data_IF_120525492092
#
_entry.id   IF_120525492092
#
_cell.length_a   1.000
_cell.length_b   1.000
_cell.length_c   1.000
_cell.angle_alpha   90.00
_cell.angle_beta   90.00
_cell.angle_gamma   90.00
#
_symmetry.space_group_name_H-M   'P 1'
#
loop_
_entity.id
_entity.type
_entity.pdbx_description
1 polymer ?
#
# COMPACT_ATOMS: atom_id res chain seq x y z
N UNK A 1 -27.26 -10.86 14.25
CA UNK A 1 -25.79 -11.81 13.83
C UNK A 1 -25.65 -12.81 14.10
N UNK A 2 -24.82 -13.77 14.04
CA UNK A 2 -24.83 -15.02 15.11
C UNK A 2 -23.16 -15.33 15.80
N UNK A 3 -23.51 -16.26 17.06
CA UNK A 3 -22.11 -16.08 17.47
C UNK A 3 -20.96 -17.79 16.77
N UNK A 4 -19.90 -17.54 16.23
CA UNK A 4 -19.16 -18.19 15.52
C UNK A 4 -18.99 -19.26 16.66
N UNK A 5 -18.87 -19.52 17.89
CA UNK A 5 -18.46 -19.94 19.08
C UNK A 5 -19.39 -21.10 19.74
N UNK A 6 -20.64 -20.35 19.96
CA UNK A 6 -21.56 -20.75 20.65
C UNK A 6 -23.02 -20.47 20.21
N UNK A 7 -23.41 -19.97 18.72
CA UNK A 7 -24.63 -20.24 17.57
C UNK A 7 -25.28 -19.12 18.64
N UNK A 8 -25.71 -18.35 19.97
CA UNK A 8 -26.49 -18.02 20.03
C UNK A 8 -26.73 -16.19 19.07
N UNK A 9 -27.54 -15.60 19.03
CA UNK A 9 -27.95 -14.30 18.32
C UNK A 9 -27.74 -13.04 18.83
N UNK A 10 -26.91 -12.35 18.25
CA UNK A 10 -26.02 -10.98 19.13
C UNK A 10 -26.94 -10.33 18.39
N UNK A 11 -26.89 -8.71 18.69
CA UNK A 11 -27.31 -7.65 18.46
C UNK A 11 -26.40 -7.21 18.40
N UNK A 12 -26.54 -6.31 17.08
CA UNK A 12 -25.52 -5.59 15.70
C UNK A 12 -24.41 -5.11 15.98
N UNK A 13 -23.90 -4.74 17.46
CA UNK A 13 -22.28 -3.90 17.64
C UNK A 13 -21.60 -4.40 19.29
N UNK A 14 -22.34 -5.92 19.49
CA UNK A 14 -21.59 -6.39 20.52
C UNK A 14 -19.91 -7.03 20.47
N UNK A 15 -19.10 -6.27 21.11
CA UNK A 15 -17.49 -6.24 20.92
C UNK A 15 -17.21 -7.64 21.47
N UNK A 16 -17.88 -8.14 22.88
CA UNK A 16 -17.59 -9.24 23.04
C UNK A 16 -19.16 -10.56 23.09
N UNK A 17 -19.01 -11.38 22.97
CA UNK A 17 -20.18 -12.33 22.86
C UNK A 17 -20.72 -12.75 24.74
N UNK A 18 -21.92 -11.82 25.37
CA UNK A 18 -21.92 -11.97 26.81
C UNK A 18 -22.15 -13.65 26.87
N UNK A 19 -22.04 -14.41 26.24
CA UNK A 19 -22.39 -15.74 26.64
C UNK A 19 -21.11 -16.60 26.68
N UNK A 20 -20.29 -16.38 25.68
CA UNK A 20 -18.91 -17.41 25.94
C UNK A 20 -17.73 -16.55 25.72
N UNK A 21 -18.16 -15.55 25.69
CA UNK A 21 -16.93 -14.30 25.89
C UNK A 21 -16.01 -14.32 24.51
N UNK A 22 -16.51 -14.77 23.46
CA UNK A 22 -15.56 -14.61 21.79
C UNK A 22 -15.92 -13.61 21.62
N UNK A 23 -14.52 -12.69 21.19
CA UNK A 23 -15.02 -11.44 20.46
C UNK A 23 -15.50 -11.60 19.45
N UNK A 24 -16.62 -10.97 19.02
CA UNK A 24 -17.59 -10.95 17.72
C UNK A 24 -17.35 -9.55 16.99
N UNK A 25 -15.98 -9.29 16.47
CA UNK A 25 -15.32 -8.67 16.01
C UNK A 25 -15.20 -8.80 14.98
N UNK A 26 -16.52 -9.39 14.13
CA UNK A 26 -16.61 -9.17 12.37
C UNK A 26 -16.25 -8.23 12.10
N UNK A 27 -15.24 -8.28 11.27
CA UNK A 27 -14.68 -7.05 9.99
C UNK A 27 -14.40 -6.06 10.46
N UNK A 28 -13.98 -5.81 11.62
CA UNK A 28 -13.59 -4.24 11.54
C UNK A 28 -12.46 -4.35 13.06
N UNK A 29 -11.44 -4.06 12.30
CA UNK A 29 -9.51 -4.16 12.30
C UNK A 29 -9.72 -2.67 13.20
N UNK A 30 -9.42 -2.43 14.19
CA UNK A 30 -8.75 -1.59 14.92
C UNK A 30 -9.04 -0.47 14.17
N UNK A 31 -10.32 0.98 14.15
CA UNK A 31 -9.73 2.02 13.34
C UNK A 31 -8.47 2.88 13.93
N UNK A 32 -7.26 2.86 13.47
CA UNK A 32 -6.16 3.49 13.69
C UNK A 32 -6.43 4.94 12.86
N UNK A 33 -6.27 5.84 14.20
CA UNK A 33 -6.19 7.27 14.28
C UNK A 33 -5.53 8.27 13.67
N UNK A 34 -5.50 8.24 11.86
CA UNK A 34 -4.67 8.40 10.88
C UNK A 34 -6.05 9.37 10.39
N UNK A 35 -5.66 10.65 9.42
CA UNK A 35 -6.45 11.75 8.96
C UNK A 35 -7.70 10.82 7.98
N UNK A 36 -7.70 10.32 7.81
CA UNK A 36 -8.38 9.53 6.45
C UNK A 36 -9.28 8.07 7.36
N UNK A 37 -9.38 8.17 8.41
CA UNK A 37 -9.98 7.00 9.18
C UNK A 37 -10.04 5.60 8.90
N UNK A 38 -8.86 5.81 8.18
CA UNK A 38 -8.65 4.30 7.17
C UNK A 38 -7.02 3.45 8.05
N UNK A 39 -7.18 2.05 8.48
CA UNK A 39 -6.55 1.23 8.59
C UNK A 39 -4.79 1.79 7.98
N UNK A 40 -3.62 1.97 8.58
CA UNK A 40 -2.33 2.59 7.93
C UNK A 40 -1.81 1.29 6.91
N UNK A 41 -2.19 -0.02 6.69
CA UNK A 41 -2.30 -0.88 5.98
C UNK A 41 -2.97 -0.88 4.65
N UNK A 42 -4.57 -0.38 4.63
CA UNK A 42 -4.96 -0.18 3.73
C UNK A 42 -4.90 0.81 3.08
N UNK A 43 -4.46 2.14 3.90
CA UNK A 43 -4.03 3.71 3.16
C UNK A 43 -3.08 3.49 2.72
N UNK A 44 -1.59 2.57 2.63
CA UNK A 44 -0.71 2.20 2.51
C UNK A 44 -1.04 1.51 0.93
N UNK A 45 -1.58 0.64 0.85
CA UNK A 45 -2.08 -0.11 -0.21
C UNK A 45 -2.96 0.69 -1.62
N UNK A 46 -3.52 1.78 -0.70
CA UNK A 46 -4.83 2.56 -1.89
C UNK A 46 -3.77 3.56 -2.65
N UNK A 47 -2.76 3.69 -1.46
CA UNK A 47 -1.56 4.31 -2.18
C UNK A 47 -1.06 4.44 -3.82
N UNK A 48 -1.18 2.58 -4.26
CA UNK A 48 -0.45 2.20 -5.54
C UNK A 48 -1.84 1.76 -6.26
N UNK A 49 -2.99 2.13 -5.76
CA UNK A 49 -4.69 1.62 -7.17
C UNK A 49 -4.24 2.41 -7.83
N UNK A 50 -3.87 3.72 -8.31
CA UNK A 50 -4.57 4.65 -9.03
C UNK A 50 -3.03 5.08 -9.60
N UNK A 51 -1.59 4.28 -9.29
CA UNK A 51 -0.14 4.68 -9.45
C UNK A 51 0.08 5.92 -8.46
N UNK A 52 0.90 7.23 -9.18
CA UNK A 52 1.30 7.92 -8.94
C UNK A 52 0.09 9.00 -8.70
N UNK A 53 -0.82 9.25 -8.91
CA UNK A 53 -2.09 10.02 -8.62
C UNK A 53 -2.74 9.63 -7.34
N UNK A 54 -2.99 8.58 -7.38
CA UNK A 54 -3.31 7.64 -5.63
C UNK A 54 -2.41 8.28 -4.50
N UNK A 55 -0.96 8.36 -4.99
CA UNK A 55 -0.05 8.64 -4.35
C UNK A 55 0.12 9.80 -3.64
N UNK A 56 -0.10 10.99 -5.05
CA UNK A 56 -0.40 12.17 -5.22
C UNK A 56 -1.40 12.72 -3.67
N UNK A 57 -2.44 12.27 -3.89
CA UNK A 57 -3.38 12.54 -2.61
C UNK A 57 -3.39 11.98 -1.75
N UNK A 58 -2.99 10.61 -1.06
CA UNK A 58 -2.65 10.33 0.00
C UNK A 58 -1.24 10.84 1.13
N UNK A 59 -0.47 11.44 0.07
CA UNK A 59 0.97 12.15 0.55
C UNK A 59 0.33 13.23 1.08
N UNK A 60 -0.52 14.00 0.63
CA UNK A 60 -0.77 15.58 1.14
C UNK A 60 -2.83 15.39 2.32
N UNK A 61 -2.89 13.98 2.40
CA UNK A 61 -4.06 14.07 3.20
C UNK A 61 -3.85 13.42 4.26
N UNK A 62 -2.90 12.01 4.21
CA UNK A 62 -2.28 11.52 5.12
C UNK A 62 -0.92 11.66 5.83
N UNK A 63 -0.91 12.16 7.07
CA UNK A 63 -0.05 12.32 7.65
C UNK A 63 0.84 11.19 8.47
N UNK A 64 0.23 10.18 8.33
CA UNK A 64 1.16 8.75 8.85
C UNK A 64 2.73 8.85 7.96
N UNK A 65 3.58 8.73 8.60
CA UNK A 65 5.13 8.22 8.10
C UNK A 65 4.89 6.86 7.27
N UNK A 66 4.16 5.90 7.26
CA UNK A 66 3.84 5.09 6.51
C UNK A 66 3.02 4.81 5.71
N UNK A 67 1.79 5.87 5.61
CA UNK A 67 0.91 6.17 4.77
C UNK A 67 1.79 7.10 3.42
N UNK A 68 2.81 7.70 3.87
CA UNK A 68 3.15 9.35 3.39
C UNK A 68 4.60 7.99 2.22
N UNK A 69 5.23 6.98 3.43
CA UNK A 69 6.50 6.11 2.56
C UNK A 69 5.53 5.67 1.52
N UNK A 70 4.49 4.75 1.44
CA UNK A 70 3.75 4.14 0.18
C UNK A 70 3.23 4.96 -0.84
N UNK A 71 2.88 6.77 -0.36
CA UNK A 71 2.72 7.17 -1.23
C UNK A 71 3.62 7.81 -1.86
N UNK A 72 4.67 8.16 -1.60
CA UNK A 72 5.94 8.47 -2.10
C UNK A 72 6.48 7.53 -2.96
N UNK A 73 6.55 6.55 -2.59
CA UNK A 73 7.23 5.42 -3.30
C UNK A 73 5.99 4.98 -4.42
N UNK A 74 4.89 4.79 -4.55
CA UNK A 74 3.87 5.29 -5.41
C UNK A 74 4.45 6.46 -6.52
N UNK A 75 3.89 7.98 -6.30
CA UNK A 75 4.86 9.13 -6.28
C UNK A 75 5.69 8.72 -7.72
N UNK A 76 6.98 8.36 -7.10
CA UNK A 76 8.41 8.33 -7.75
C UNK A 76 8.14 7.08 -8.95
N UNK A 77 7.93 6.09 -8.46
CA UNK A 77 7.60 4.62 -9.26
C UNK A 77 6.92 4.98 -10.20
N UNK A 78 5.96 5.13 -10.19
CA UNK A 78 4.66 5.24 -11.49
C UNK A 78 5.15 6.54 -12.33
N UNK A 79 5.36 7.49 -11.58
CA UNK A 79 6.01 8.97 -12.60
C UNK A 79 6.61 8.93 -13.08
N UNK A 80 7.82 8.20 -12.47
CA UNK A 80 9.18 7.46 -13.47
C UNK A 80 8.85 6.72 -14.49
N UNK A 81 7.98 5.62 -14.64
CA UNK A 81 7.91 4.85 -15.09
C UNK A 81 7.17 5.55 -16.50
N UNK A 82 5.88 6.75 -15.83
CA UNK A 82 5.14 7.02 -16.68
C UNK A 82 6.26 8.23 -17.94
N UNK A 83 6.86 8.79 -17.22
CA UNK A 83 7.78 9.74 -18.24
C UNK A 83 8.56 9.09 -18.92
N UNK A 84 9.35 7.54 -18.91
CA UNK A 84 10.15 6.96 -19.45
C UNK A 84 9.06 6.59 -20.60
N UNK A 85 7.63 6.40 -20.68
CA UNK A 85 7.20 6.03 -21.50
C UNK A 85 6.66 6.96 -22.46
N UNK A 86 6.53 7.82 -22.23
CA UNK A 86 6.54 8.97 -22.95
C UNK A 86 7.56 9.40 -23.89
N UNK A 87 8.82 9.41 -23.28
CA UNK A 87 10.10 9.45 -24.39
C UNK A 87 10.47 8.37 -24.91
N UNK A 88 10.10 6.83 -24.39
CA UNK A 88 10.02 5.83 -25.23
C UNK A 88 9.23 6.23 -26.50
N UNK A 89 8.15 6.49 -26.30
CA UNK A 89 6.92 6.53 -27.72
C UNK A 89 7.16 7.82 -28.29
N UNK A 90 8.08 8.86 -27.73
CA UNK A 90 8.63 9.76 -28.49
C UNK A 90 9.34 9.49 -29.83
N UNK A 91 10.72 8.18 -29.34
CA UNK A 91 11.77 7.75 -30.19
C UNK A 91 11.19 6.99 -30.88
N UNK A 92 10.37 6.36 -30.54
CA UNK A 92 10.02 5.20 -31.82
C UNK A 92 9.44 5.61 -32.70
N UNK A 93 9.09 6.71 -33.02
CA UNK A 93 8.57 7.55 -34.10
C UNK A 93 10.05 8.05 -35.04
N UNK A 94 10.64 7.44 -34.84
CA UNK A 94 12.03 7.67 -35.75
C UNK A 94 12.57 6.37 -36.27
N UNK A 95 12.21 5.34 -35.96
CA UNK A 95 12.26 4.02 -36.98
C UNK A 95 12.99 2.78 -36.48
N UNK A 96 12.83 2.52 -35.15
CA UNK A 96 13.43 1.48 -34.24
C UNK A 96 12.24 1.02 -33.54
N UNK A 97 11.00 0.61 -34.46
CA UNK A 97 9.69 0.71 -33.61
C UNK A 97 9.82 -0.90 -33.05
N UNK A 98 10.54 -1.87 -33.64
CA UNK A 98 10.24 -3.36 -33.41
C UNK A 98 10.68 -3.44 -31.81
N UNK A 99 12.40 -2.87 -31.59
CA UNK A 99 13.49 -3.31 -30.76
C UNK A 99 12.96 -2.71 -29.43
N UNK A 100 12.41 -1.11 -29.71
CA UNK A 100 11.59 -0.19 -28.82
C UNK A 100 10.15 -1.41 -28.16
N UNK A 101 9.42 -1.60 -28.48
CA UNK A 101 8.47 -2.52 -28.08
C UNK A 101 8.85 -3.52 -27.50
N UNK A 102 9.93 -4.24 -27.94
CA UNK A 102 9.93 -5.67 -27.22
C UNK A 102 11.18 -5.74 -25.18
N UNK A 103 11.26 -4.35 -25.40
CA UNK A 103 12.28 -3.72 -24.11
C UNK A 103 11.50 -2.99 -23.47
N UNK A 104 9.74 -2.15 -24.04
CA UNK A 104 9.05 -1.73 -23.21
C UNK A 104 8.06 -2.94 -22.68
N UNK A 105 7.44 -4.05 -23.29
CA UNK A 105 7.02 -5.01 -22.17
C UNK A 105 7.50 -5.62 -21.50
N UNK A 106 9.27 -5.88 -21.95
CA UNK A 106 9.57 -6.14 -20.69
C UNK A 106 9.88 -5.32 -19.48
N UNK A 107 9.89 -4.36 -19.59
CA UNK A 107 9.93 -3.03 -18.32
C UNK A 107 7.86 -2.87 -17.52
N UNK A 108 7.62 -3.07 -18.80
CA UNK A 108 6.26 -3.17 -17.84
C UNK A 108 5.82 -4.59 -17.19
N UNK A 109 6.32 -5.51 -17.42
CA UNK A 109 5.90 -6.82 -16.47
C UNK A 109 6.68 -6.77 -15.60
N UNK A 110 8.33 -6.58 -15.37
CA UNK A 110 8.65 -6.13 -14.43
C UNK A 110 7.80 -5.35 -13.32
N UNK A 111 7.60 -4.25 -13.81
CA UNK A 111 7.14 -2.91 -13.35
C UNK A 111 5.74 -3.82 -12.32
N UNK A 112 4.89 -4.76 -13.51
CA UNK A 112 3.82 -4.88 -12.97
C UNK A 112 3.96 -6.18 -11.62
N UNK A 113 4.92 -6.91 -11.75
CA UNK A 113 5.43 -7.70 -10.46
C UNK A 113 6.14 -7.08 -9.39
N UNK A 114 6.54 -5.50 -10.16
CA UNK A 114 6.92 -4.76 -8.58
C UNK A 114 5.94 -4.28 -7.94
N UNK A 115 5.08 -3.44 -8.89
CA UNK A 115 3.37 -3.26 -8.34
C UNK A 115 2.53 -4.12 -7.23
N UNK A 116 2.26 -5.32 -7.78
CA UNK A 116 1.92 -6.73 -7.22
C UNK A 116 2.43 -6.67 -6.04
N UNK A 117 4.31 -6.77 -5.52
CA UNK A 117 4.13 -7.18 -4.60
C UNK A 117 4.51 -5.48 -3.15
N UNK A 118 4.35 -4.21 -3.95
CA UNK A 118 4.27 -2.88 -3.13
C UNK A 118 2.52 -3.11 -2.26
N UNK A 119 1.56 -3.59 -3.40
CA UNK A 119 0.29 -3.92 -2.46
C UNK A 119 0.26 -4.79 -1.61
N UNK A 120 1.05 -6.07 -1.81
CA UNK A 120 1.23 -7.02 -0.84
C UNK A 120 1.28 -7.03 -0.04
N UNK A 121 2.70 -5.91 0.48
CA UNK A 121 3.43 -5.61 1.12
C UNK A 121 2.64 -4.68 2.04
N UNK A 122 2.32 -3.46 1.33
CA UNK A 122 2.10 -2.45 1.86
C UNK A 122 0.61 -3.23 3.09
N UNK A 123 -0.44 -4.19 2.28
CA UNK A 123 -1.25 -4.76 2.87
C UNK A 123 -1.05 -5.70 4.24
N UNK A 124 0.09 -6.12 4.09
CA UNK A 124 0.71 -7.08 5.34
C UNK A 124 1.13 -5.84 6.42
N UNK A 125 1.25 -4.34 6.18
CA UNK A 125 1.88 -3.47 7.24
C UNK A 125 3.62 -3.65 6.77
N UNK A 126 3.99 -3.72 5.70
CA UNK A 126 5.53 -3.89 5.66
C UNK A 126 5.71 -2.97 4.72
N UNK A 127 6.78 -1.83 5.14
CA UNK A 127 7.54 -1.20 3.93
C UNK A 127 8.86 -1.58 3.61
N UNK A 128 8.02 -2.24 2.40
CA UNK A 128 8.83 -2.66 1.42
C UNK A 128 9.55 -1.54 0.66
N UNK A 129 10.87 -1.37 0.62
CA UNK A 129 11.56 -0.49 0.08
C UNK A 129 11.97 -1.26 -1.68
N UNK A 130 11.38 -0.40 -2.58
CA UNK A 130 11.79 -1.02 -4.39
C UNK A 130 13.34 -1.11 -4.63
N UNK A 131 14.15 -1.77 -5.04
CA UNK A 131 15.47 -1.42 -5.38
C UNK A 131 15.28 0.30 -6.10
N UNK A 132 16.40 0.83 -5.69
CA UNK A 132 16.75 2.82 -6.66
C UNK A 132 15.63 3.77 -5.86
N UNK A 133 14.28 3.23 -6.18
CA UNK A 133 13.34 4.29 -5.47
C UNK A 133 12.80 3.95 -4.03
N UNK A 134 13.01 2.95 -2.99
CA UNK A 134 12.59 2.75 -1.53
C UNK A 134 13.68 3.71 -0.63
N UNK A 135 14.81 3.88 -1.79
CA UNK A 135 15.59 4.96 0.04
C UNK A 135 15.35 6.03 -0.72
N UNK A 136 14.79 6.51 -1.65
CA UNK A 136 14.25 8.06 -1.90
C UNK A 136 13.01 8.54 -1.45
N UNK A 137 12.02 7.43 -1.30
CA UNK A 137 10.73 7.39 -0.75
C UNK A 137 11.14 7.73 0.58
N UNK A 138 12.40 6.98 1.25
CA UNK A 138 12.26 6.77 2.76
C UNK A 138 12.58 8.03 2.76
N UNK A 139 13.62 8.66 2.44
CA UNK A 139 13.90 10.06 2.60
C UNK A 139 13.50 11.22 2.43
N UNK A 140 12.52 11.36 1.90
CA UNK A 140 11.14 12.20 1.65
C UNK A 140 9.81 12.34 2.50
N UNK A 141 10.37 10.70 3.18
CA UNK A 141 8.81 10.66 4.04
C UNK A 141 8.44 11.22 4.98
N UNK A 142 9.56 11.87 5.92
CA UNK A 142 9.20 12.20 7.23
C UNK A 142 10.37 10.93 8.06
N UNK A 143 10.56 11.19 8.94
CA UNK A 143 11.67 10.72 10.30
C UNK A 143 11.13 9.66 9.90
N UNK A 144 12.19 8.23 10.07
CA UNK A 144 12.11 6.65 9.77
C UNK A 144 11.38 6.29 11.13
N UNK A 145 10.59 5.91 11.56
CA UNK A 145 9.54 5.47 12.57
C UNK A 145 10.59 3.55 12.44
N UNK A 146 11.20 3.32 13.45
CA UNK A 146 11.95 2.14 13.46
C UNK A 146 10.51 1.22 13.31
N UNK A 147 10.53 0.23 12.62
CA UNK A 147 9.37 -1.16 12.40
C UNK A 147 8.88 -1.41 13.70
N UNK A 148 7.61 -1.44 14.10
CA UNK A 148 6.88 -1.79 15.29
C UNK A 148 6.68 -3.14 14.90
N UNK A 149 7.93 -4.00 15.22
CA UNK A 149 8.32 -5.33 15.34
C UNK A 149 7.08 -5.70 16.81
N UNK A 150 5.94 -6.53 15.78
CA UNK A 150 5.10 -7.14 17.08
C UNK A 150 5.73 -8.18 17.63
N UNK A 151 6.83 -8.10 18.56
CA UNK A 151 7.81 -9.21 19.00
C UNK A 151 7.81 -8.21 20.43
N UNK A 152 7.18 -7.73 21.76
CA UNK A 152 6.91 -7.70 23.00
C UNK A 152 5.46 -8.02 23.28
N UNK A 153 5.06 -8.75 23.10
CA UNK A 153 4.04 -9.31 24.33
C UNK A 153 3.83 -10.54 24.58
N UNK A 154 5.01 -11.17 25.60
CA UNK A 154 5.07 -12.25 26.12
C UNK A 154 5.79 -12.53 27.49
N UNK A 155 5.80 -11.98 28.33
CA UNK A 155 5.85 -12.46 29.81
C UNK A 155 4.65 -12.03 30.27
#
# INVERSE_FOLDING_TARGET
>A
MYCPKCGKSLEEAVKFCPNCGTSTTTGASPASSGSTGLQENLAGLLCYILGWITGLIFFFIDGRSYVRFHALQSIITFGFVTILNILISALSVIGFWSLFHLLNNIIMLIALVAWILCILKAYQGQRYKLPFFGDLAERYAGTPQPVQNKEETKD
#
